data_IF_432036450533
#
_entry.id   IF_432036450533
#
_cell.length_a   1.000
_cell.length_b   1.000
_cell.length_c   1.000
_cell.angle_alpha   90.00
_cell.angle_beta   90.00
_cell.angle_gamma   90.00
#
_symmetry.space_group_name_H-M   'P 1'
#
loop_
_entity.id
_entity.type
_entity.pdbx_description
1 polymer ?
#
# COMPACT_ATOMS: atom_id res chain seq x y z
N UNK A 1 -18.74 52.61 65.44
CA UNK A 1 -18.48 54.06 65.44
C UNK A 1 -17.29 54.37 65.94
N UNK A 2 -16.35 54.82 64.87
CA UNK A 2 -15.11 55.57 65.12
C UNK A 2 -13.88 54.49 64.45
N UNK A 3 -13.65 54.55 63.24
CA UNK A 3 -12.84 55.41 62.21
C UNK A 3 -11.47 55.26 62.88
N UNK A 4 -10.60 54.38 61.61
CA UNK A 4 -10.02 54.78 60.66
C UNK A 4 -8.93 55.45 60.79
N UNK A 5 -7.51 55.11 59.86
CA UNK A 5 -7.03 55.56 59.33
C UNK A 5 -5.16 55.80 59.33
N UNK A 6 -4.53 54.72 58.04
CA UNK A 6 -3.14 54.84 57.72
C UNK A 6 -3.23 56.42 57.51
N UNK A 7 -1.63 56.82 57.20
CA UNK A 7 -0.39 56.03 56.74
C UNK A 7 0.85 56.38 56.96
N UNK A 8 1.89 56.13 56.25
CA UNK A 8 3.41 56.72 55.64
C UNK A 8 4.47 56.36 56.14
N UNK A 9 4.99 55.95 54.54
CA UNK A 9 6.62 55.86 53.79
C UNK A 9 7.49 56.42 54.30
N UNK A 10 8.57 55.81 54.68
CA UNK A 10 10.20 56.65 54.23
C UNK A 10 11.11 55.52 54.35
N UNK A 11 11.83 55.70 53.11
CA UNK A 11 12.88 54.66 52.79
C UNK A 11 13.85 55.80 53.99
N UNK A 12 15.22 54.49 54.51
CA UNK A 12 16.25 55.15 54.56
C UNK A 12 17.29 53.98 54.43
N UNK A 13 17.88 54.05 53.78
CA UNK A 13 19.17 52.34 53.79
C UNK A 13 20.50 52.73 54.72
N UNK A 14 20.46 51.85 55.32
CA UNK A 14 21.71 51.47 56.29
C UNK A 14 22.68 50.25 56.06
N UNK A 15 23.78 50.40 55.84
CA UNK A 15 24.97 49.63 55.37
C UNK A 15 24.76 48.59 55.63
N UNK A 16 24.77 47.62 55.48
CA UNK A 16 25.14 46.26 55.85
C UNK A 16 26.71 45.98 55.61
N UNK A 17 27.85 45.93 56.96
CA UNK A 17 28.90 45.02 56.59
C UNK A 17 29.31 43.58 56.96
N UNK A 18 29.90 42.94 56.55
CA UNK A 18 30.41 41.89 56.83
C UNK A 18 29.51 40.34 56.86
N UNK A 19 29.41 39.37 55.68
CA UNK A 19 29.49 38.15 56.43
C UNK A 19 30.20 37.08 54.94
N UNK A 20 31.20 37.16 54.76
CA UNK A 20 31.99 36.32 53.83
C UNK A 20 31.56 34.75 54.90
N UNK A 21 30.56 34.26 54.56
CA UNK A 21 30.04 32.94 55.00
C UNK A 21 30.58 32.03 52.91
N UNK A 22 31.61 31.48 53.14
CA UNK A 22 32.14 30.40 52.21
C UNK A 22 30.81 29.29 52.19
N UNK A 23 29.92 29.58 51.83
CA UNK A 23 28.87 28.45 51.44
C UNK A 23 30.10 27.82 49.66
N UNK A 24 30.55 26.46 50.25
CA UNK A 24 31.17 25.35 49.15
C UNK A 24 29.78 24.74 48.28
N UNK A 25 28.95 25.26 47.44
CA UNK A 25 28.07 25.07 46.73
C UNK A 25 28.06 23.75 46.03
N UNK A 26 27.63 23.00 46.10
CA UNK A 26 27.93 21.53 45.11
C UNK A 26 27.27 21.83 44.02
N UNK A 27 27.81 21.61 42.41
CA UNK A 27 27.33 21.46 41.83
C UNK A 27 25.91 21.52 41.37
N UNK A 28 24.69 22.60 41.33
CA UNK A 28 23.04 22.56 41.46
C UNK A 28 22.91 21.22 40.63
N UNK A 29 22.24 19.80 40.96
CA UNK A 29 21.70 19.43 40.64
C UNK A 29 19.83 19.51 41.14
N UNK A 30 19.29 19.89 39.36
CA UNK A 30 18.52 20.44 39.74
C UNK A 30 17.43 19.56 39.67
N UNK A 31 16.05 19.08 40.95
CA UNK A 31 15.58 18.63 41.29
C UNK A 31 14.09 18.68 40.54
N UNK A 32 14.45 18.86 39.15
CA UNK A 32 13.59 19.30 38.02
C UNK A 32 13.30 17.66 37.61
N UNK A 33 12.14 17.52 37.29
CA UNK A 33 11.31 15.98 37.32
C UNK A 33 11.35 16.10 35.18
N UNK A 34 12.04 14.72 35.13
CA UNK A 34 11.90 14.15 33.50
C UNK A 34 10.47 13.71 33.06
N UNK A 35 10.11 14.15 32.14
CA UNK A 35 9.46 13.90 31.33
C UNK A 35 9.58 13.30 29.98
N UNK A 36 8.84 12.32 29.47
CA UNK A 36 8.78 11.92 27.94
C UNK A 36 7.56 11.93 27.60
N UNK A 37 7.50 12.42 25.80
CA UNK A 37 6.43 11.95 25.31
C UNK A 37 6.81 11.39 23.76
N UNK A 38 5.68 11.21 23.48
CA UNK A 38 5.76 10.10 21.51
C UNK A 38 4.35 10.40 21.13
N UNK A 39 4.77 10.90 20.22
CA UNK A 39 3.75 10.89 18.79
C UNK A 39 3.91 10.64 17.76
N UNK A 40 3.05 10.11 17.13
CA UNK A 40 3.11 9.56 15.81
C UNK A 40 2.69 11.11 14.49
N UNK A 41 2.71 10.78 13.53
CA UNK A 41 2.31 11.57 12.61
C UNK A 41 0.83 10.93 11.92
N UNK A 42 0.80 9.74 11.72
CA UNK A 42 -0.61 8.66 11.95
C UNK A 42 -0.87 7.88 12.93
N UNK A 43 -1.91 7.52 13.21
CA UNK A 43 -2.42 6.50 14.26
C UNK A 43 -3.25 5.46 13.25
N UNK A 44 -3.37 5.62 12.21
CA UNK A 44 -4.37 4.76 11.60
C UNK A 44 -3.35 4.71 10.38
N UNK A 45 -2.88 2.65 10.24
CA UNK A 45 -2.64 2.64 9.20
C UNK A 45 -3.60 1.74 8.42
N UNK A 46 -3.35 1.79 6.69
CA UNK A 46 -3.81 0.63 5.82
C UNK A 46 -3.14 -1.39 5.86
N UNK A 47 -3.65 -2.01 5.76
CA UNK A 47 -3.03 -2.96 5.62
C UNK A 47 -2.19 -3.60 4.18
N UNK A 48 -0.97 -4.00 4.72
CA UNK A 48 -0.09 -4.36 3.85
C UNK A 48 -0.10 -5.57 2.76
N UNK A 49 -1.31 -6.11 2.51
CA UNK A 49 -1.49 -7.29 1.83
C UNK A 49 -0.39 -7.67 0.94
N UNK A 50 -0.01 -6.62 0.18
CA UNK A 50 0.77 -6.66 -0.92
C UNK A 50 2.97 -6.97 -0.30
N UNK A 51 2.92 -6.70 0.74
CA UNK A 51 4.31 -6.93 1.02
C UNK A 51 4.75 -5.53 0.41
N UNK A 52 4.08 -4.32 0.09
CA UNK A 52 5.44 -2.96 0.03
C UNK A 52 6.35 -2.85 1.21
N UNK A 53 7.57 -2.60 0.72
CA UNK A 53 8.92 -2.58 1.62
C UNK A 53 8.30 -0.84 2.24
N UNK A 54 9.07 -0.86 3.38
CA UNK A 54 9.04 0.26 4.13
C UNK A 54 9.64 1.27 4.04
N UNK A 55 9.45 2.33 4.09
CA UNK A 55 9.70 3.41 3.42
C UNK A 55 9.31 4.58 3.49
N UNK A 56 9.50 5.84 3.08
CA UNK A 56 8.96 7.51 3.43
C UNK A 56 8.27 8.35 2.38
N UNK A 57 7.45 8.93 2.88
CA UNK A 57 7.00 9.66 2.31
C UNK A 57 5.47 9.55 0.79
N UNK A 58 4.65 10.31 0.02
CA UNK A 58 3.76 10.30 -0.36
C UNK A 58 3.25 8.91 -1.09
N UNK A 59 4.41 8.16 -1.58
CA UNK A 59 4.19 6.49 -2.32
C UNK A 59 4.25 5.30 -0.91
N UNK A 60 4.64 5.98 0.09
CA UNK A 60 4.53 4.71 1.37
C UNK A 60 3.63 4.73 2.18
N UNK A 61 2.33 4.37 2.36
CA UNK A 61 1.72 4.85 2.73
C UNK A 61 1.16 3.94 4.01
N UNK A 62 2.04 2.89 3.95
CA UNK A 62 1.73 1.97 4.98
C UNK A 62 3.13 2.07 6.59
N UNK A 63 3.45 3.25 6.22
CA UNK A 63 4.86 3.75 6.99
C UNK A 63 4.28 4.96 7.67
N UNK A 64 4.70 4.88 9.10
CA UNK A 64 4.31 6.03 10.05
C UNK A 64 5.93 6.71 10.84
N UNK A 65 5.68 7.83 10.72
CA UNK A 65 6.92 8.68 11.60
C UNK A 65 6.92 8.60 12.95
N UNK A 66 7.62 8.52 13.87
CA UNK A 66 7.26 8.17 15.28
C UNK A 66 7.81 9.33 15.89
N UNK A 67 8.06 10.42 16.55
CA UNK A 67 8.74 11.43 17.18
C UNK A 67 8.87 11.13 18.64
N UNK A 68 9.96 10.82 19.44
CA UNK A 68 9.97 10.88 20.66
C UNK A 68 10.37 11.97 21.37
N UNK A 69 10.27 12.94 22.39
CA UNK A 69 11.02 13.97 22.84
C UNK A 69 10.93 13.85 24.12
N UNK A 70 12.14 14.04 25.23
CA UNK A 70 12.29 13.99 26.52
C UNK A 70 12.95 15.26 27.05
N UNK A 71 12.31 16.07 27.96
CA UNK A 71 13.10 16.90 28.77
C UNK A 71 13.56 16.45 30.58
N UNK A 72 14.15 17.81 31.00
CA UNK A 72 14.59 17.67 32.52
C UNK A 72 14.22 19.12 32.83
N UNK A 73 13.08 19.58 33.68
CA UNK A 73 12.54 20.93 33.76
C UNK A 73 12.38 21.79 33.03
N UNK A 74 11.39 21.19 31.84
CA UNK A 74 11.16 21.34 30.41
C UNK A 74 12.20 22.10 29.72
N UNK A 75 13.60 21.92 29.78
CA UNK A 75 14.94 22.19 29.04
C UNK A 75 14.84 20.50 28.70
N UNK A 76 15.31 20.08 27.37
CA UNK A 76 16.13 19.80 26.51
C UNK A 76 17.24 18.75 26.95
N UNK A 77 16.81 17.15 26.93
CA UNK A 77 17.89 16.72 27.94
C UNK A 77 19.23 16.85 26.48
N UNK A 78 20.35 17.23 27.36
CA UNK A 78 21.74 17.38 25.94
C UNK A 78 21.42 16.24 25.56
N UNK A 79 22.25 16.27 24.15
CA UNK A 79 22.47 15.20 23.35
C UNK A 79 23.12 14.19 23.93
N UNK A 80 22.66 12.79 23.84
CA UNK A 80 22.96 11.99 24.57
C UNK A 80 23.55 10.80 24.01
N UNK A 81 23.93 9.62 24.65
CA UNK A 81 24.56 8.63 23.79
C UNK A 81 23.56 7.51 22.69
N UNK A 82 23.29 6.74 22.17
CA UNK A 82 23.06 6.44 21.72
C UNK A 82 21.78 5.58 21.60
N UNK A 83 21.49 5.08 22.99
CA UNK A 83 21.12 4.46 23.99
C UNK A 83 19.92 5.11 24.67
N UNK A 84 19.84 6.90 24.68
CA UNK A 84 18.64 7.61 25.18
C UNK A 84 17.24 7.36 25.62
N UNK A 85 16.91 6.60 24.42
CA UNK A 85 15.33 6.12 24.24
C UNK A 85 15.63 4.46 23.98
N UNK A 86 14.31 3.95 25.16
CA UNK A 86 14.53 2.70 24.35
C UNK A 86 12.97 2.37 24.24
N UNK A 87 12.46 2.46 23.02
CA UNK A 87 11.42 2.25 22.28
C UNK A 87 11.13 0.77 21.60
N UNK A 88 10.18 0.41 22.50
CA UNK A 88 9.54 -1.09 22.24
C UNK A 88 7.70 -1.44 21.69
N UNK A 89 8.19 -2.44 20.90
CA UNK A 89 6.64 -2.55 20.85
C UNK A 89 5.86 -3.58 21.57
N UNK A 90 4.79 -3.50 22.42
CA UNK A 90 4.46 -3.56 23.45
C UNK A 90 3.59 -4.84 23.36
N UNK A 91 2.42 -4.50 22.02
CA UNK A 91 1.46 -5.41 21.43
C UNK A 91 1.43 -4.91 19.98
N UNK A 92 0.94 -5.80 19.45
CA UNK A 92 1.08 -5.98 17.49
C UNK A 92 2.10 -6.77 16.85
N UNK A 93 2.84 -7.73 17.50
CA UNK A 93 3.86 -7.98 16.48
C UNK A 93 3.90 -8.59 14.73
N UNK A 94 2.64 -9.29 15.15
CA UNK A 94 1.71 -9.64 14.27
C UNK A 94 0.98 -8.45 12.99
N UNK A 95 1.26 -7.46 14.06
CA UNK A 95 0.66 -6.07 12.86
C UNK A 95 1.70 -4.90 11.73
N UNK A 96 2.75 -5.26 12.25
CA UNK A 96 4.07 -4.50 11.90
C UNK A 96 5.34 -4.79 12.87
N UNK A 97 6.07 -3.28 12.36
CA UNK A 97 7.57 -3.49 12.65
C UNK A 97 8.34 -2.11 12.80
N UNK A 98 9.48 -1.70 13.91
CA UNK A 98 9.79 -0.56 13.99
C UNK A 98 11.35 -0.36 12.81
N UNK A 99 11.39 0.44 12.29
CA UNK A 99 12.46 1.14 11.04
C UNK A 99 13.68 2.17 12.02
N UNK A 100 14.86 2.38 11.41
CA UNK A 100 15.31 3.82 11.56
C UNK A 100 15.12 4.07 10.01
N UNK A 101 15.16 3.58 8.92
CA UNK A 101 15.21 4.28 7.72
C UNK A 101 16.09 5.44 7.64
N UNK A 102 17.58 5.33 7.98
CA UNK A 102 18.38 5.79 7.87
C UNK A 102 19.39 6.05 7.11
N UNK A 103 19.43 4.82 6.11
CA UNK A 103 20.58 4.71 5.25
C UNK A 103 22.03 4.10 6.20
N UNK A 104 21.75 3.85 6.99
CA UNK A 104 23.13 3.14 7.43
C UNK A 104 23.02 1.47 7.29
N UNK A 105 24.18 1.25 6.73
CA UNK A 105 24.38 -0.56 6.50
C UNK A 105 23.97 -0.93 7.96
N UNK A 106 24.40 -1.01 9.16
CA UNK A 106 24.42 -1.38 10.46
C UNK A 106 23.10 -1.79 10.66
N UNK A 107 21.64 -0.84 10.02
CA UNK A 107 20.25 -1.06 10.02
C UNK A 107 19.39 -1.60 8.76
N UNK A 108 20.10 -2.07 7.86
CA UNK A 108 20.09 -2.53 6.93
C UNK A 108 20.27 -4.64 6.43
N UNK A 109 19.28 -4.72 5.88
CA UNK A 109 20.03 -6.69 5.34
C UNK A 109 20.52 -6.36 3.57
N UNK A 110 21.10 -7.28 3.31
CA UNK A 110 21.51 -7.23 1.82
C UNK A 110 20.81 -8.55 1.33
N UNK A 111 19.49 -9.07 0.84
CA UNK A 111 19.37 -10.09 -0.18
C UNK A 111 19.53 -9.88 -1.71
N UNK A 112 19.83 -10.93 -1.80
CA UNK A 112 19.62 -10.70 -3.30
C UNK A 112 18.07 -10.97 -4.19
N UNK A 113 18.04 -9.95 -5.33
CA UNK A 113 16.76 -9.62 -5.91
C UNK A 113 16.90 -11.21 -6.51
N UNK A 114 15.89 -11.19 -7.92
CA UNK A 114 15.32 -12.51 -8.58
C UNK A 114 16.58 -12.54 -9.65
N UNK A 115 16.88 -11.56 -9.84
CA UNK A 115 18.42 -11.27 -10.99
C UNK A 115 19.59 -11.99 -10.35
N UNK A 116 19.75 -12.19 -8.73
CA UNK A 116 20.65 -12.12 -8.12
C UNK A 116 21.59 -11.45 -7.80
N UNK A 117 21.40 -9.56 -8.16
CA UNK A 117 21.46 -8.25 -7.69
C UNK A 117 21.37 -8.34 -6.03
N UNK A 118 22.20 -8.28 -5.06
CA UNK A 118 22.20 -7.44 -4.01
C UNK A 118 21.19 -6.15 -4.16
N UNK A 119 20.21 -6.27 -3.06
CA UNK A 119 19.49 -5.36 -2.78
C UNK A 119 19.07 -5.07 -0.91
N UNK A 120 20.10 -3.79 -0.96
CA UNK A 120 19.66 -3.33 0.42
C UNK A 120 18.24 -3.29 1.17
N UNK A 121 17.95 -3.71 2.37
CA UNK A 121 16.17 -3.52 2.61
C UNK A 121 16.72 -3.01 4.00
N UNK A 122 15.30 -2.16 4.51
CA UNK A 122 15.41 -1.62 5.86
C UNK A 122 15.38 -2.95 6.68
N UNK A 123 15.98 -2.77 7.70
CA UNK A 123 15.64 -4.28 8.86
C UNK A 123 14.76 -4.31 9.69
N UNK A 124 13.64 -5.34 10.02
CA UNK A 124 12.35 -4.85 11.06
C UNK A 124 13.09 -5.17 12.63
N UNK A 125 12.63 -3.79 13.22
CA UNK A 125 12.96 -4.35 14.71
C UNK A 125 11.71 -4.13 15.32
N UNK A 126 11.65 -5.32 17.08
CA UNK A 126 10.69 -4.91 17.45
C UNK A 126 11.42 -4.20 18.55
N UNK A 127 12.70 -3.44 18.78
CA UNK A 127 12.88 -2.77 19.83
C UNK A 127 13.91 -2.16 18.86
N UNK A 128 13.92 -0.73 19.58
CA UNK A 128 14.90 0.15 18.64
C UNK A 128 15.46 1.21 20.10
N UNK A 129 16.95 1.23 20.35
CA UNK A 129 17.54 2.55 20.79
C UNK A 129 17.75 3.38 19.69
N UNK A 130 17.71 4.52 20.99
CA UNK A 130 17.69 6.06 19.66
C UNK A 130 18.52 7.04 20.64
N UNK A 131 19.71 7.77 19.90
CA UNK A 131 20.70 8.78 21.10
C UNK A 131 19.24 9.99 21.04
N UNK A 132 19.67 11.19 21.66
CA UNK A 132 18.93 12.29 21.96
C UNK A 132 19.77 13.61 20.87
N UNK A 133 18.79 13.92 20.13
CA UNK A 133 19.02 15.13 19.16
C UNK A 133 18.18 16.14 19.96
N UNK A 134 19.06 16.98 20.72
CA UNK A 134 18.21 18.21 21.23
C UNK A 134 16.84 17.50 22.06
N UNK A 135 16.69 16.98 22.97
CA UNK A 135 15.90 16.27 23.64
C UNK A 135 15.33 15.19 22.60
N UNK A 136 15.19 14.96 21.60
CA UNK A 136 14.14 14.30 20.28
C UNK A 136 15.04 13.50 19.49
N UNK A 137 14.14 12.97 19.28
CA UNK A 137 14.18 11.82 17.85
C UNK A 137 13.21 11.24 17.45
N UNK A 138 13.43 10.67 15.99
CA UNK A 138 12.58 10.22 15.59
C UNK A 138 12.81 8.41 14.68
N UNK A 139 12.01 7.80 14.39
CA UNK A 139 11.29 6.47 13.90
C UNK A 139 10.92 6.12 13.29
N UNK A 140 10.30 4.95 12.63
CA UNK A 140 9.67 4.66 11.90
C UNK A 140 8.42 3.31 12.63
N UNK A 141 7.44 3.35 12.50
CA UNK A 141 6.39 1.78 12.22
C UNK A 141 5.91 1.62 11.17
N UNK A 142 6.31 0.56 10.57
CA UNK A 142 5.40 -0.24 9.18
C UNK A 142 4.29 -1.25 9.52
N UNK A 143 3.24 -1.09 9.00
CA UNK A 143 2.26 -1.98 9.10
C UNK A 143 2.53 -3.54 8.02
N UNK A 144 2.04 -4.26 9.06
CA UNK A 144 2.11 -5.65 8.13
C UNK A 144 1.11 -6.59 7.82
N UNK A 145 0.56 -6.89 7.36
CA UNK A 145 -0.29 -7.74 6.48
C UNK A 145 -1.62 -8.59 7.71
N UNK A 146 -1.56 -8.10 9.19
CA UNK A 146 -2.28 -8.52 10.12
C UNK A 146 -3.03 -7.42 10.31
N UNK A 147 -4.60 -7.20 10.34
CA UNK A 147 -4.80 -5.70 11.50
C UNK A 147 -5.10 -6.26 12.85
N UNK A 148 -5.18 -5.05 13.82
CA UNK A 148 -4.98 -4.78 14.74
C UNK A 148 -4.11 -3.48 15.24
N UNK A 149 -3.86 -3.76 16.36
CA UNK A 149 -3.55 -2.07 17.65
C UNK A 149 -2.24 -2.49 17.86
N UNK A 150 -0.89 -1.76 17.60
CA UNK A 150 0.55 -2.01 17.89
C UNK A 150 0.52 -0.50 18.37
N UNK A 151 0.54 -1.41 19.79
CA UNK A 151 1.18 -0.11 21.55
C UNK A 151 2.49 0.13 21.19
N UNK A 152 3.30 0.81 21.35
CA UNK A 152 4.57 1.29 20.89
C UNK A 152 4.80 2.28 22.34
N UNK A 153 5.80 1.80 22.74
CA UNK A 153 6.06 2.92 24.09
C UNK A 153 7.51 3.20 24.16
N UNK A 154 8.16 4.28 24.42
CA UNK A 154 9.49 4.71 24.50
C UNK A 154 9.54 5.18 25.78
N UNK A 155 10.85 4.76 26.47
CA UNK A 155 11.37 5.10 27.65
C UNK A 155 12.07 5.90 27.86
N UNK A 156 12.27 6.47 28.56
CA UNK A 156 14.11 7.49 29.08
C UNK A 156 14.47 7.00 30.57
N UNK A 157 15.69 6.66 30.88
CA UNK A 157 15.78 6.20 32.08
C UNK A 157 16.20 8.01 32.91
N UNK A 158 16.23 8.24 33.82
CA UNK A 158 16.59 9.40 34.48
C UNK A 158 18.03 8.87 35.71
N UNK A 159 18.95 9.11 34.76
CA UNK A 159 20.76 8.49 35.61
C UNK A 159 20.95 8.71 36.77
N UNK A 160 20.17 9.87 37.75
CA UNK A 160 20.08 9.94 38.99
C UNK A 160 19.94 8.58 40.00
N UNK A 161 18.60 8.67 40.02
CA UNK A 161 17.52 7.67 40.54
C UNK A 161 17.34 6.63 39.69
N UNK A 162 17.73 6.21 38.56
CA UNK A 162 17.45 4.88 37.67
C UNK A 162 15.93 4.51 37.63
N UNK A 163 14.92 5.88 37.68
CA UNK A 163 13.92 5.79 37.29
C UNK A 163 13.24 5.72 36.07
N UNK A 164 12.58 4.80 35.59
CA UNK A 164 11.93 4.92 34.12
C UNK A 164 10.68 5.94 33.62
N UNK A 165 10.69 6.70 32.75
CA UNK A 165 9.65 7.62 32.28
C UNK A 165 9.25 6.88 31.03
N UNK A 166 8.21 6.39 30.97
CA UNK A 166 7.59 5.87 29.65
C UNK A 166 6.00 7.07 28.93
N UNK A 167 6.41 7.17 27.68
CA UNK A 167 5.27 7.69 26.93
C UNK A 167 4.85 6.41 26.04
N UNK A 168 3.49 6.35 25.78
CA UNK A 168 3.23 5.31 24.76
C UNK A 168 2.21 5.51 23.79
N UNK A 169 2.10 4.84 22.58
CA UNK A 169 0.97 5.84 21.30
C UNK A 169 0.43 4.05 20.89
N UNK A 170 -0.88 4.79 20.11
CA UNK A 170 -1.50 3.04 19.54
C UNK A 170 -1.58 3.60 18.07
N UNK A 171 -0.64 2.52 17.15
CA UNK A 171 -1.60 2.69 16.13
C UNK A 171 -2.01 1.56 15.46
N UNK A 172 -3.04 1.89 15.27
CA UNK A 172 -4.06 1.05 14.36
C UNK A 172 -3.70 0.52 13.26
N UNK A 173 -3.52 -0.52 13.08
CA UNK A 173 -3.52 -1.42 11.74
C UNK A 173 -4.61 -2.00 10.77
N UNK A 174 -5.15 -1.44 9.98
CA UNK A 174 -6.40 -2.13 9.48
C UNK A 174 -7.78 -2.28 9.82
N UNK A 175 -7.89 -1.27 11.30
CA UNK A 175 -9.13 -1.40 11.74
C UNK A 175 -9.95 -1.82 10.98
N UNK A 176 -11.08 -2.22 11.16
CA UNK A 176 -12.26 -2.51 10.55
C UNK A 176 -13.29 -0.72 10.63
N UNK A 177 -12.57 -0.14 9.34
CA UNK A 177 -13.12 1.29 8.85
C UNK A 177 -14.37 1.39 8.36
N UNK A 178 -14.63 0.47 8.18
CA UNK A 178 -16.32 0.20 7.23
C UNK A 178 -15.68 0.31 5.72
N UNK A 179 -14.28 0.76 5.82
CA UNK A 179 -14.06 1.22 4.32
C UNK A 179 -12.99 0.18 3.65
N UNK A 180 -13.51 0.00 2.17
CA UNK A 180 -12.82 -0.75 1.16
C UNK A 180 -11.14 -1.35 1.76
N UNK A 181 -10.83 -1.92 1.26
CA UNK A 181 -9.35 -2.56 1.64
C UNK A 181 -8.63 -3.82 0.37
N UNK A 182 -9.74 -4.06 0.57
CA UNK A 182 -9.37 -5.22 -0.80
C UNK A 182 -10.62 -5.54 -1.97
N UNK A 183 -10.47 -6.00 -2.71
CA UNK A 183 -11.71 -6.60 -3.28
C UNK A 183 -10.96 -8.59 -3.98
N UNK A 184 -12.03 -8.96 -3.54
CA UNK A 184 -12.26 -10.49 -3.95
C UNK A 184 -13.08 -10.94 -5.13
N UNK A 185 -13.13 -11.90 -6.17
CA UNK A 185 -13.89 -12.24 -7.12
C UNK A 185 -14.27 -13.20 -7.20
N UNK A 186 -15.27 -14.02 -7.49
CA UNK A 186 -15.22 -15.32 -7.74
C UNK A 186 -16.47 -15.89 -8.52
N UNK A 187 -15.87 -16.27 -9.65
CA UNK A 187 -16.96 -16.99 -10.70
C UNK A 187 -17.76 -18.13 -10.64
N UNK A 188 -18.99 -18.18 -10.73
CA UNK A 188 -19.44 -19.34 -10.50
C UNK A 188 -19.22 -20.36 -11.32
N UNK A 189 -19.00 -20.30 -12.76
CA UNK A 189 -18.16 -21.44 -13.71
C UNK A 189 -16.50 -20.78 -13.68
N UNK A 190 -15.15 -21.08 -13.90
CA UNK A 190 -14.32 -20.67 -13.81
C UNK A 190 -13.51 -20.69 -15.07
N UNK A 191 -14.08 -20.95 -15.95
CA UNK A 191 -14.14 -20.69 -17.89
C UNK A 191 -15.82 -21.17 -18.38
N UNK A 192 -15.84 -20.07 -19.54
CA UNK A 192 -16.87 -20.24 -20.09
C UNK A 192 -16.61 -20.48 -21.77
N UNK A 193 -17.58 -20.22 -22.84
CA UNK A 193 -17.19 -20.80 -24.01
C UNK A 193 -17.51 -19.91 -24.42
N UNK A 194 -17.26 -19.76 -25.93
CA UNK A 194 -16.99 -18.68 -26.95
C UNK A 194 -18.57 -18.92 -27.30
N UNK A 195 -19.28 -17.43 -27.52
CA UNK A 195 -21.18 -17.23 -28.12
C UNK A 195 -21.02 -17.86 -29.86
N UNK A 196 -22.18 -18.95 -29.84
CA UNK A 196 -22.58 -19.97 -31.43
C UNK A 196 -21.34 -21.15 -30.92
N UNK A 197 -20.44 -21.38 -29.69
CA UNK A 197 -20.50 -23.11 -30.04
C UNK A 197 -21.21 -24.03 -30.38
N UNK A 198 -20.20 -24.69 -31.29
CA UNK A 198 -21.63 -25.83 -31.74
C UNK A 198 -22.05 -27.04 -30.82
N UNK A 199 -21.48 -26.94 -29.75
CA UNK A 199 -21.89 -28.17 -28.33
C UNK A 199 -22.59 -27.56 -27.53
N UNK A 200 -23.03 -26.11 -27.43
CA UNK A 200 -23.93 -26.08 -26.56
C UNK A 200 -23.31 -25.66 -25.48
N UNK A 201 -22.12 -25.37 -25.10
CA UNK A 201 -21.77 -25.16 -24.18
C UNK A 201 -21.63 -23.98 -23.44
N UNK A 202 -21.94 -23.62 -21.53
CA UNK A 202 -22.17 -22.13 -21.31
C UNK A 202 -21.29 -20.80 -21.51
N UNK A 203 -21.81 -20.17 -22.55
CA UNK A 203 -21.09 -18.89 -22.36
C UNK A 203 -21.38 -17.64 -21.85
N UNK A 204 -21.82 -17.82 -20.62
CA UNK A 204 -21.98 -17.14 -19.48
C UNK A 204 -21.44 -17.39 -17.79
N UNK A 205 -20.91 -16.74 -17.19
CA UNK A 205 -21.09 -16.92 -15.61
C UNK A 205 -21.21 -15.57 -14.87
N UNK A 206 -22.05 -15.92 -13.40
CA UNK A 206 -22.12 -15.14 -12.85
C UNK A 206 -21.07 -14.70 -11.90
N UNK A 207 -20.48 -14.09 -11.31
CA UNK A 207 -19.56 -13.31 -10.44
C UNK A 207 -19.91 -12.50 -9.22
N UNK A 208 -19.29 -13.30 -8.30
CA UNK A 208 -19.77 -12.44 -7.22
C UNK A 208 -18.25 -11.51 -6.87
N UNK A 209 -18.70 -10.51 -6.45
CA UNK A 209 -17.41 -9.36 -5.70
C UNK A 209 -17.81 -9.04 -4.29
N UNK A 210 -16.22 -9.35 -3.79
CA UNK A 210 -16.36 -9.26 -2.38
C UNK A 210 -15.58 -8.21 -2.36
N UNK A 211 -15.85 -6.68 -1.34
CA UNK A 211 -15.84 -5.48 -1.17
C UNK A 211 -15.29 -6.02 -0.01
N UNK A 212 -14.23 -5.97 0.53
CA UNK A 212 -13.35 -6.15 2.11
C UNK A 212 -12.96 -5.29 2.89
N UNK A 213 -12.86 -4.88 4.10
CA UNK A 213 -12.61 -3.85 5.20
C UNK A 213 -10.95 -4.50 5.19
N UNK A 214 -10.36 -3.76 5.60
CA UNK A 214 -8.64 -3.85 6.49
C UNK A 214 -8.59 -5.52 7.23
N UNK A 215 -10.23 -5.82 8.01
CA UNK A 215 -10.09 -7.42 9.06
C UNK A 215 -10.39 -8.35 7.90
N UNK A 216 -10.17 -8.10 6.38
CA UNK A 216 -10.68 -9.05 5.76
C UNK A 216 -12.01 -9.56 5.63
N UNK A 217 -12.98 -8.55 6.35
CA UNK A 217 -14.52 -9.27 6.61
C UNK A 217 -15.30 -7.91 5.18
N UNK A 218 -16.26 -8.16 4.76
CA UNK A 218 -17.27 -7.83 3.76
C UNK A 218 -17.22 -6.84 4.47
N UNK A 219 -17.69 -5.64 3.68
CA UNK A 219 -18.35 -3.85 4.16
C UNK A 219 -19.54 -4.31 4.69
N UNK A 220 -19.62 -3.47 6.30
CA UNK A 220 -20.91 -3.78 6.79
C UNK A 220 -22.09 -3.49 5.41
N UNK A 221 -23.01 -3.13 6.00
CA UNK A 221 -24.79 -3.08 5.05
C UNK A 221 -24.81 -1.79 4.64
N UNK A 222 -24.79 -1.32 3.66
CA UNK A 222 -24.87 0.14 3.15
C UNK A 222 -25.56 -0.11 1.56
N UNK A 223 -26.68 1.04 1.50
CA UNK A 223 -27.23 1.20 0.10
C UNK A 223 -26.40 1.97 -0.70
N UNK A 224 -25.67 2.86 -0.10
CA UNK A 224 -24.82 3.55 -1.50
C UNK A 224 -23.39 3.19 -1.90
N UNK A 225 -23.22 1.69 -1.22
CA UNK A 225 -21.38 1.33 -1.90
C UNK A 225 -21.80 0.44 -3.08
N UNK A 226 -20.69 0.98 -3.95
CA UNK A 226 -20.86 0.28 -5.63
C UNK A 226 -19.58 0.57 -5.85
N UNK A 227 -19.23 -0.57 -7.12
CA UNK A 227 -17.79 -1.24 -7.60
C UNK A 227 -17.96 -0.78 -9.19
N UNK A 228 -17.22 0.20 -9.89
CA UNK A 228 -16.92 -0.22 -10.69
C UNK A 228 -16.30 -1.44 -11.59
N UNK A 229 -17.45 -2.20 -12.36
CA UNK A 229 -16.55 -3.22 -13.48
C UNK A 229 -16.08 -2.88 -14.65
N UNK A 230 -14.97 -3.59 -15.52
CA UNK A 230 -14.53 -2.95 -16.46
C UNK A 230 -13.80 -4.01 -17.45
N UNK A 231 -14.27 -4.29 -18.64
CA UNK A 231 -13.59 -5.37 -19.71
C UNK A 231 -12.47 -4.38 -20.13
N UNK A 232 -11.04 -4.99 -19.31
CA UNK A 232 -9.76 -5.12 -19.94
C UNK A 232 -9.59 -5.09 -21.43
N UNK A 233 -9.49 -4.11 -22.37
CA UNK A 233 -9.06 -4.56 -23.76
C UNK A 233 -7.93 -5.56 -24.62
N UNK A 234 -8.92 -6.72 -25.05
CA UNK A 234 -8.28 -7.91 -25.48
C UNK A 234 -9.02 -8.55 -26.70
N UNK A 235 -8.84 -9.35 -27.05
CA UNK A 235 -9.24 -9.91 -28.24
C UNK A 235 -10.44 -11.15 -27.88
N UNK A 236 -10.35 -12.08 -26.84
CA UNK A 236 -11.53 -12.35 -26.32
C UNK A 236 -12.07 -11.08 -25.37
N UNK A 237 -12.28 -10.27 -25.28
CA UNK A 237 -13.07 -9.41 -25.04
C UNK A 237 -13.76 -8.82 -25.69
N UNK A 238 -13.02 -8.69 -26.97
CA UNK A 238 -14.32 -8.27 -28.39
C UNK A 238 -15.69 -8.69 -28.41
N UNK A 239 -16.86 -8.09 -28.14
CA UNK A 239 -17.80 -8.73 -28.38
C UNK A 239 -18.47 -8.96 -26.72
N UNK A 240 -18.01 -9.54 -26.00
CA UNK A 240 -18.12 -10.01 -24.66
C UNK A 240 -18.54 -8.96 -23.74
N UNK A 241 -19.66 -9.18 -23.04
CA UNK A 241 -20.37 -8.24 -22.16
C UNK A 241 -20.06 -8.35 -20.70
N UNK A 242 -20.49 -7.44 -20.13
CA UNK A 242 -20.54 -7.02 -18.54
C UNK A 242 -22.18 -6.95 -18.45
N UNK A 243 -22.91 -7.30 -17.43
CA UNK A 243 -24.14 -7.27 -16.98
C UNK A 243 -24.64 -7.31 -15.88
N UNK A 244 -25.07 -6.11 -15.34
CA UNK A 244 -25.31 -5.65 -13.92
C UNK A 244 -26.97 -4.84 -13.69
N UNK A 245 -27.87 -5.80 -13.33
CA UNK A 245 -29.44 -5.32 -13.25
C UNK A 245 -29.58 -4.56 -14.85
N UNK A 246 -29.92 -3.68 -14.88
CA UNK A 246 -30.07 -3.63 -16.40
C UNK A 246 -29.48 -2.47 -17.07
N UNK A 247 -28.11 -2.82 -16.11
CA UNK A 247 -26.83 -2.50 -17.22
C UNK A 247 -26.21 -3.31 -18.16
N UNK A 248 -25.79 -3.23 -19.47
CA UNK A 248 -24.88 -4.04 -20.11
C UNK A 248 -23.91 -3.37 -20.62
N UNK A 249 -22.67 -3.83 -21.11
CA UNK A 249 -21.26 -3.02 -21.73
C UNK A 249 -20.23 -3.57 -21.85
N UNK A 250 -18.95 -2.78 -22.18
CA UNK A 250 -17.65 -3.20 -21.40
C UNK A 250 -17.59 -2.47 -19.94
N UNK A 251 -18.54 -1.99 -19.41
CA UNK A 251 -17.95 -1.14 -17.92
C UNK A 251 -19.57 -1.01 -17.17
N UNK A 252 -20.07 -1.31 -16.22
CA UNK A 252 -20.99 -1.81 -15.54
C UNK A 252 -20.51 -1.52 -13.77
N UNK A 253 -21.49 -0.18 -13.47
CA UNK A 253 -21.53 -0.09 -12.11
C UNK A 253 -22.24 -1.24 -11.01
N UNK A 254 -22.28 -1.80 -10.38
CA UNK A 254 -21.94 -3.11 -9.17
C UNK A 254 -22.44 -2.56 -7.95
N UNK A 255 -23.90 -2.42 -7.35
CA UNK A 255 -24.33 -2.26 -6.26
C UNK A 255 -23.44 -2.96 -5.28
N UNK A 256 -22.90 -2.89 -4.02
CA UNK A 256 -22.98 -3.91 -3.11
C UNK A 256 -23.98 -3.49 -2.14
N UNK A 257 -24.32 -5.20 -1.56
CA UNK A 257 -25.11 -5.03 0.09
C UNK A 257 -23.91 -5.92 1.20
N UNK A 258 -23.57 -5.07 2.05
CA UNK A 258 -23.18 -5.93 3.09
C UNK A 258 -21.61 -6.40 2.23
N UNK A 259 -20.72 -5.33 1.33
CA UNK A 259 -19.64 -5.93 0.99
C UNK A 259 -19.82 -6.71 -0.43
N UNK A 260 -21.43 -7.62 -0.39
CA UNK A 260 -21.22 -8.03 -1.61
C UNK A 260 -22.11 -7.76 -2.86
N UNK A 261 -21.35 -7.49 -4.23
CA UNK A 261 -22.13 -7.45 -5.28
C UNK A 261 -21.80 -8.57 -6.21
N UNK A 262 -23.06 -8.50 -7.41
CA UNK A 262 -22.83 -9.62 -8.46
C UNK A 262 -22.91 -9.07 -9.56
N UNK A 263 -21.92 -9.81 -10.55
CA UNK A 263 -22.72 -9.05 -11.95
C UNK A 263 -22.47 -10.44 -12.62
N UNK A 264 -22.64 -10.18 -13.96
CA UNK A 264 -22.87 -11.46 -15.18
C UNK A 264 -21.90 -11.25 -16.39
N UNK A 265 -21.13 -11.83 -16.37
CA UNK A 265 -20.05 -12.29 -17.45
C UNK A 265 -20.73 -12.58 -18.96
N UNK A 266 -20.65 -12.29 -20.04
CA UNK A 266 -21.01 -13.19 -21.41
C UNK A 266 -19.91 -13.14 -22.17
N UNK A 267 -19.51 -14.49 -22.95
CA UNK A 267 -18.66 -14.59 -23.68
C UNK A 267 -18.90 -13.56 -24.82
N UNK A 268 -17.96 -13.19 -25.51
CA UNK A 268 -17.61 -13.21 -27.32
C UNK A 268 -17.69 -14.03 -27.96
N UNK A 269 -17.21 -13.96 -29.44
CA UNK A 269 -16.81 -14.94 -30.43
C UNK A 269 -15.67 -15.95 -30.59
N UNK A 270 -15.02 -15.04 -29.66
CA UNK A 270 -13.38 -15.36 -29.63
C UNK A 270 -12.88 -16.02 -28.49
N UNK A 271 -11.87 -17.00 -28.55
CA UNK A 271 -11.45 -17.83 -27.33
C UNK A 271 -10.30 -16.84 -27.26
N UNK A 272 -9.99 -17.15 -25.64
CA UNK A 272 -8.69 -16.07 -25.07
C UNK A 272 -9.09 -15.77 -23.92
N UNK A 273 -7.99 -15.03 -22.88
CA UNK A 273 -8.48 -14.75 -21.70
C UNK A 273 -8.87 -13.47 -22.12
N UNK A 274 -10.01 -12.87 -20.56
CA UNK A 274 -10.46 -12.23 -20.66
C UNK A 274 -10.44 -11.34 -19.50
N UNK A 275 -10.12 -10.35 -18.84
CA UNK A 275 -9.89 -9.32 -18.15
C UNK A 275 -10.55 -8.95 -17.36
N UNK A 276 -11.21 -8.94 -16.56
CA UNK A 276 -12.16 -7.92 -15.93
C UNK A 276 -11.96 -7.42 -14.44
N UNK A 277 -11.25 -5.95 -14.82
CA UNK A 277 -11.37 -4.78 -13.79
C UNK A 277 -12.34 -4.52 -12.74
N UNK A 278 -12.07 -4.87 -11.25
CA UNK A 278 -13.00 -4.17 -10.29
C UNK A 278 -12.45 -3.05 -9.55
N UNK A 279 -13.46 -2.15 -9.90
CA UNK A 279 -12.32 -0.66 -8.82
C UNK A 279 -13.32 -0.51 -7.68
N UNK A 280 -13.30 0.01 -6.76
CA UNK A 280 -13.72 0.36 -5.43
C UNK A 280 -13.12 1.86 -5.09
N UNK A 281 -14.11 2.84 -4.49
CA UNK A 281 -13.27 4.27 -3.74
C UNK A 281 -13.17 3.34 -2.20
N UNK A 282 -11.67 3.80 -1.96
CA UNK A 282 -11.35 3.35 -0.39
C UNK A 282 -11.89 4.68 0.07
N UNK A 283 -12.06 5.96 0.17
CA UNK A 283 -12.40 6.74 0.68
C UNK A 283 -13.93 6.70 1.59
N UNK A 284 -14.91 6.43 0.56
CA UNK A 284 -16.14 5.95 0.87
C UNK A 284 -17.01 5.34 0.46
N UNK A 285 -16.16 4.00 -0.04
CA UNK A 285 -16.73 2.40 -1.04
C UNK A 285 -17.77 3.04 -2.10
N UNK A 286 -17.83 3.99 -2.64
CA UNK A 286 -18.38 4.51 -3.39
C UNK A 286 -18.27 5.46 -4.83
N UNK A 287 -18.55 4.77 -6.25
CA UNK A 287 -17.89 5.04 -7.33
C UNK A 287 -18.04 6.27 -7.74
N UNK A 288 -20.27 6.50 -7.50
CA UNK A 288 -20.63 7.42 -8.39
C UNK A 288 -20.62 8.68 -8.50
N UNK A 289 -19.39 9.30 -7.34
CA UNK A 289 -18.87 10.40 -7.19
C UNK A 289 -17.93 11.30 -7.52
N UNK A 290 -17.07 9.87 -8.13
CA UNK A 290 -15.92 10.06 -8.32
C UNK A 290 -14.82 9.19 -7.96
N UNK A 291 -14.01 8.42 -7.87
CA UNK A 291 -12.76 7.97 -7.41
C UNK A 291 -11.56 8.78 -7.08
N UNK A 292 -11.42 8.53 -5.99
CA UNK A 292 -10.69 9.58 -4.82
C UNK A 292 -9.50 8.70 -4.53
N UNK A 293 -9.30 7.41 -4.50
CA UNK A 293 -8.43 6.37 -3.38
C UNK A 293 -8.97 4.94 -4.13
N UNK A 294 -8.52 5.09 -5.40
CA UNK A 294 -9.06 3.63 -6.24
C UNK A 294 -8.44 2.57 -5.75
N UNK A 295 -9.23 1.02 -4.90
CA UNK A 295 -8.72 -0.36 -4.57
C UNK A 295 -9.26 -1.14 -5.83
N UNK A 296 -8.45 -1.53 -6.27
CA UNK A 296 -8.39 -2.75 -7.47
C UNK A 296 -7.86 -4.06 -7.89
N UNK A 297 -8.67 -5.10 -8.60
CA UNK A 297 -8.76 -6.13 -8.34
C UNK A 297 -9.16 -6.54 -9.65
N UNK A 298 -8.03 -7.38 -10.29
CA UNK A 298 -8.71 -7.95 -11.22
C UNK A 298 -8.46 -8.91 -11.80
N UNK A 299 -9.72 -10.07 -11.77
CA UNK A 299 -10.35 -10.91 -12.23
C UNK A 299 -9.89 -11.59 -13.88
N UNK A 300 -9.21 -13.16 -13.52
CA UNK A 300 -8.96 -13.69 -14.57
C UNK A 300 -9.86 -14.90 -15.35
N UNK A 301 -10.99 -14.54 -16.60
CA UNK A 301 -11.85 -15.51 -16.91
C UNK A 301 -11.26 -16.13 -18.03
N UNK A 302 -10.72 -17.56 -18.82
CA UNK A 302 -10.36 -18.51 -19.72
C UNK A 302 -12.19 -18.39 -20.39
N UNK A 303 -12.08 -17.73 -21.83
CA UNK A 303 -12.69 -18.25 -22.49
C UNK A 303 -12.61 -18.85 -23.98
N UNK A 304 -13.13 -20.58 -23.75
CA UNK A 304 -12.39 -21.72 -24.20
C UNK A 304 -13.55 -21.87 -25.84
N UNK A 305 -12.54 -22.20 -27.02
CA UNK A 305 -13.58 -22.30 -28.03
C UNK A 305 -14.69 -22.74 -28.09
N UNK A 306 -15.25 -24.12 -27.16
CA UNK A 306 -15.99 -25.13 -27.03
C UNK A 306 -15.98 -26.21 -27.87
N UNK A 307 -14.62 -26.25 -28.57
CA UNK A 307 -14.45 -27.47 -29.67
C UNK A 307 -13.86 -28.48 -28.39
N UNK A 308 -14.32 -30.13 -28.69
CA UNK A 308 -13.72 -31.38 -27.67
C UNK A 308 -11.94 -31.43 -28.06
N UNK A 309 -11.51 -31.92 -27.11
CA UNK A 309 -10.18 -31.81 -26.75
C UNK A 309 -9.57 -32.68 -28.04
N UNK A 310 -10.04 -33.09 -29.03
CA UNK A 310 -9.70 -33.69 -30.56
C UNK A 310 -9.36 -32.54 -31.64
N UNK A 311 -10.17 -31.53 -31.79
CA UNK A 311 -10.13 -30.57 -32.65
C UNK A 311 -9.49 -29.10 -32.51
N UNK A 312 -8.35 -28.77 -32.40
CA UNK A 312 -7.67 -28.01 -32.14
C UNK A 312 -7.16 -27.33 -33.23
N UNK A 313 -7.20 -26.20 -33.75
CA UNK A 313 -6.26 -25.21 -34.45
C UNK A 313 -4.86 -25.14 -34.07
N UNK A 314 -4.20 -25.37 -34.55
CA UNK A 314 -2.44 -25.04 -34.22
C UNK A 314 -2.79 -23.81 -33.33
N UNK A 315 -1.78 -23.92 -32.29
CA UNK A 315 -1.40 -22.79 -30.94
C UNK A 315 -0.44 -21.93 -31.79
N UNK A 316 -1.32 -20.26 -31.83
CA UNK A 316 -0.64 -19.25 -32.73
C UNK A 316 -1.14 -17.80 -31.63
N UNK A 317 0.16 -17.32 -31.90
CA UNK A 317 0.09 -15.93 -30.97
C UNK A 317 0.62 -14.68 -31.85
N UNK A 318 -0.62 -13.68 -32.43
CA UNK A 318 -0.69 -12.73 -33.22
C UNK A 318 0.44 -12.30 -32.65
N UNK A 319 1.40 -11.90 -33.05
CA UNK A 319 2.04 -10.35 -32.98
C UNK A 319 1.72 -8.94 -32.14
N UNK A 320 1.36 -8.91 -30.96
CA UNK A 320 0.76 -7.70 -30.34
C UNK A 320 1.88 -6.68 -29.84
N UNK A 321 1.65 -5.54 -29.93
CA UNK A 321 2.54 -4.73 -29.17
C UNK A 321 1.52 -4.47 -28.22
N UNK A 322 1.86 -4.41 -27.35
CA UNK A 322 1.21 -4.04 -25.38
C UNK A 322 1.03 -2.56 -25.95
N UNK A 323 -0.11 -1.32 -25.11
CA UNK A 323 0.36 -0.21 -25.09
C UNK A 323 1.33 0.00 -24.50
N UNK A 324 1.83 1.38 -24.70
CA UNK A 324 3.17 2.00 -23.99
C UNK A 324 2.21 1.80 -22.50
N UNK A 325 3.11 1.49 -21.20
CA UNK A 325 2.94 1.51 -20.17
C UNK A 325 3.81 3.35 -19.33
N UNK A 326 3.54 3.81 -18.80
CA UNK A 326 3.49 4.63 -17.89
C UNK A 326 4.69 4.76 -16.86
N UNK A 327 6.09 5.72 -16.53
CA UNK A 327 6.35 5.48 -14.86
C UNK A 327 5.71 6.00 -13.99
N UNK A 328 5.81 5.42 -12.98
CA UNK A 328 4.68 5.63 -11.87
C UNK A 328 3.26 5.11 -12.08
N UNK A 329 2.76 4.96 -12.89
CA UNK A 329 1.51 5.17 -13.64
C UNK A 329 1.12 2.88 -13.39
N UNK A 330 0.30 2.55 -12.61
CA UNK A 330 -0.31 1.53 -12.67
C UNK A 330 -0.60 0.71 -14.36
N UNK A 331 -0.04 -0.27 -14.84
CA UNK A 331 -0.08 -1.02 -16.10
C UNK A 331 -1.35 -2.11 -15.75
N UNK A 332 -2.18 -2.53 -16.58
CA UNK A 332 -2.25 -3.87 -16.59
C UNK A 332 -2.95 -4.15 -18.66
N UNK A 333 -2.22 -5.25 -18.96
CA UNK A 333 -2.41 -5.67 -20.15
C UNK A 333 -2.34 -7.61 -20.56
N UNK A 334 -3.57 -7.69 -21.07
CA UNK A 334 -3.56 -9.55 -21.28
C UNK A 334 -3.21 -9.60 -22.43
N UNK A 335 -2.18 -10.18 -22.76
CA UNK A 335 -1.85 -11.28 -24.01
C UNK A 335 -3.02 -12.32 -24.22
N UNK A 336 -3.09 -12.70 -25.71
CA UNK A 336 -3.86 -13.42 -26.39
C UNK A 336 -3.16 -14.52 -27.36
N UNK A 337 -3.63 -15.34 -27.34
CA UNK A 337 -3.23 -16.90 -28.06
C UNK A 337 -4.16 -17.29 -28.60
N UNK A 338 -4.44 -18.08 -29.75
CA UNK A 338 -5.36 -18.36 -30.80
C UNK A 338 -5.05 -19.78 -31.19
N UNK A 339 -6.39 -21.19 -31.06
CA UNK A 339 -5.99 -22.23 -31.39
C UNK A 339 -5.62 -23.08 -30.62
N UNK A 340 -5.23 -24.25 -30.27
CA UNK A 340 -4.85 -25.16 -29.61
C UNK A 340 -5.86 -25.39 -28.46
N UNK A 341 -5.55 -25.72 -27.08
CA UNK A 341 -6.74 -26.25 -26.11
C UNK A 341 -6.42 -25.16 -24.56
N UNK A 342 -7.28 -24.17 -24.90
CA UNK A 342 -7.08 -23.22 -23.81
C UNK A 342 -7.46 -24.39 -22.40
N UNK A 343 -7.18 -23.70 -20.72
CA UNK A 343 -6.38 -22.58 -20.49
C UNK A 343 -4.84 -21.95 -20.96
N UNK A 344 -4.01 -21.41 -21.08
CA UNK A 344 -2.73 -21.05 -21.54
C UNK A 344 -1.94 -20.48 -20.55
N UNK A 345 -1.45 -21.16 -20.58
CA UNK A 345 -0.21 -20.45 -18.94
C UNK A 345 1.21 -19.80 -20.01
N UNK A 346 1.15 -18.59 -19.45
CA UNK A 346 2.34 -18.04 -20.15
C UNK A 346 3.41 -17.87 -19.20
N UNK A 347 4.62 -17.51 -19.69
CA UNK A 347 5.71 -17.48 -18.99
C UNK A 347 6.75 -16.42 -19.94
N UNK A 348 7.59 -15.35 -19.18
CA UNK A 348 8.40 -14.69 -19.61
C UNK A 348 9.80 -15.55 -19.81
N UNK A 349 10.47 -15.56 -20.69
CA UNK A 349 12.12 -16.34 -21.03
C UNK A 349 12.61 -15.49 -20.80
N UNK A 350 12.71 -14.00 -20.74
CA UNK A 350 13.93 -12.69 -20.60
C UNK A 350 12.91 -11.97 -18.79
N UNK A 351 13.97 -11.13 -19.44
CA UNK A 351 13.56 -9.98 -18.28
C UNK A 351 12.15 -9.04 -18.83
N UNK A 352 11.75 -8.85 -17.61
CA UNK A 352 10.71 -7.42 -18.05
C UNK A 352 11.34 -6.11 -17.86
N UNK A 353 11.04 -4.75 -18.13
CA UNK A 353 10.42 -3.55 -17.78
C UNK A 353 10.93 -3.23 -16.54
N UNK A 354 11.54 -3.53 -15.43
CA UNK A 354 11.47 -3.14 -14.27
C UNK A 354 9.92 -2.22 -13.17
N UNK A 355 9.31 -3.25 -12.99
CA UNK A 355 8.06 -2.77 -11.92
C UNK A 355 7.18 -3.75 -12.83
N UNK A 356 7.03 -4.17 -13.84
CA UNK A 356 6.40 -5.40 -14.29
C UNK A 356 6.50 -6.99 -14.01
N UNK A 357 5.90 -7.65 -13.72
CA UNK A 357 5.52 -8.57 -13.83
C UNK A 357 4.28 -9.58 -15.08
N UNK A 358 4.48 -10.65 -15.18
CA UNK A 358 4.01 -11.46 -16.03
C UNK A 358 3.37 -12.55 -15.28
N UNK A 359 1.71 -13.11 -14.79
CA UNK A 359 0.80 -13.89 -14.24
C UNK A 359 1.29 -15.33 -15.14
N UNK A 360 0.79 -16.20 -14.95
CA UNK A 360 0.51 -17.69 -15.47
C UNK A 360 -0.64 -17.46 -16.92
N UNK A 361 -1.49 -16.55 -16.42
CA UNK A 361 -2.61 -16.35 -17.03
C UNK A 361 -2.33 -15.18 -18.04
N UNK A 362 -1.72 -14.51 -18.25
CA UNK A 362 -1.37 -13.81 -19.48
C UNK A 362 -1.39 -12.65 -19.18
N UNK A 363 -1.63 -12.06 -17.82
CA UNK A 363 -1.59 -10.40 -17.37
C UNK A 363 -0.22 -10.45 -16.82
N UNK A 364 0.10 -8.69 -17.80
CA UNK A 364 1.19 -8.33 -17.53
C UNK A 364 0.48 -6.86 -17.18
N UNK A 365 1.21 -6.78 -15.44
CA UNK A 365 0.86 -6.04 -14.96
C UNK A 365 1.75 -5.35 -14.01
N UNK A 366 1.82 -3.93 -13.56
CA UNK A 366 2.41 -3.42 -12.44
C UNK A 366 2.60 -1.84 -12.34
N UNK A 367 3.58 -1.37 -11.94
CA UNK A 367 4.29 -0.18 -11.95
C UNK A 367 5.24 0.05 -12.04
N UNK A 368 5.46 0.79 -13.86
CA UNK A 368 7.08 0.71 -14.22
C UNK A 368 7.60 1.80 -13.51
N UNK A 369 8.96 1.27 -13.10
CA UNK A 369 9.82 2.11 -12.31
C UNK A 369 10.77 2.52 -13.00
N UNK A 370 11.34 2.03 -14.16
CA UNK A 370 12.11 2.53 -15.26
C UNK A 370 12.48 4.30 -15.34
N UNK A 371 13.55 4.61 -15.34
CA UNK A 371 13.69 6.15 -14.85
C UNK A 371 13.73 6.61 -16.67
N UNK A 372 14.22 5.56 -17.38
CA UNK A 372 14.05 5.96 -18.83
C UNK A 372 13.21 5.48 -19.68
N UNK A 373 12.44 6.59 -20.78
CA UNK A 373 11.89 5.66 -21.46
C UNK A 373 12.36 4.63 -22.46
N UNK A 374 11.57 4.03 -22.99
CA UNK A 374 12.26 2.83 -24.30
C UNK A 374 11.28 1.83 -24.14
N UNK A 375 12.18 0.57 -25.36
CA UNK A 375 10.96 -0.24 -25.86
C UNK A 375 12.05 -1.15 -25.28
N UNK A 376 11.42 -2.28 -24.58
CA UNK A 376 12.40 -3.47 -24.22
C UNK A 376 11.64 -4.88 -25.27
N UNK A 377 12.67 -5.34 -25.53
CA UNK A 377 11.54 -6.88 -26.43
C UNK A 377 12.26 -7.91 -25.37
N UNK A 378 11.02 -8.38 -25.74
CA UNK A 378 10.67 -9.33 -24.61
C UNK A 378 10.22 -10.53 -25.33
N UNK A 379 10.81 -11.64 -24.65
CA UNK A 379 10.48 -12.84 -25.06
C UNK A 379 9.44 -13.99 -24.03
N UNK A 380 8.67 -14.55 -25.07
CA UNK A 380 7.23 -14.82 -23.87
C UNK A 380 7.08 -16.47 -25.07
N UNK A 381 6.68 -17.77 -23.95
CA UNK A 381 6.47 -18.70 -24.56
C UNK A 381 4.57 -18.54 -23.32
N UNK A 382 4.29 -19.04 -24.95
CA UNK A 382 2.56 -19.66 -24.18
C UNK A 382 2.71 -21.23 -24.46
N UNK A 383 1.85 -21.99 -23.63
CA UNK A 383 1.42 -23.42 -23.46
C UNK A 383 -0.12 -23.56 -23.32
N UNK A 384 -0.55 -24.50 -24.38
CA UNK A 384 -1.69 -24.48 -23.96
C UNK A 384 -2.12 -25.88 -23.25
N UNK A 385 -3.38 -26.34 -22.82
CA UNK A 385 -3.27 -27.62 -21.19
C UNK A 385 -2.79 -29.02 -21.98
N UNK A 386 -2.82 -28.82 -23.45
CA UNK A 386 -2.67 -29.97 -23.75
C UNK A 386 -0.78 -30.23 -24.54
N UNK A 387 -0.53 -29.35 -24.05
CA UNK A 387 1.21 -29.03 -23.96
C UNK A 387 1.56 -28.69 -25.31
N UNK A 388 0.95 -28.11 -26.45
CA UNK A 388 1.15 -27.54 -27.73
C UNK A 388 2.09 -25.84 -26.99
N UNK A 389 2.90 -25.60 -27.14
CA UNK A 389 4.16 -24.39 -26.97
C UNK A 389 4.43 -23.15 -28.06
N UNK A 390 4.33 -22.34 -28.14
CA UNK A 390 4.78 -21.32 -29.39
C UNK A 390 5.81 -20.25 -28.46
N UNK A 391 6.46 -19.71 -29.04
CA UNK A 391 7.66 -18.21 -27.79
C UNK A 391 7.07 -17.49 -29.41
N UNK A 392 6.90 -16.49 -28.61
CA UNK A 392 6.61 -14.62 -29.65
C UNK A 392 7.67 -13.66 -28.69
N UNK A 393 8.49 -12.76 -29.63
CA UNK A 393 9.06 -11.23 -29.39
C UNK A 393 7.69 -10.78 -29.18
N UNK A 394 7.78 -9.79 -28.02
CA UNK A 394 6.90 -8.68 -27.82
C UNK A 394 7.98 -7.70 -27.38
N UNK A 395 7.28 -6.53 -27.99
CA UNK A 395 7.70 -5.24 -27.54
C UNK A 395 7.08 -4.31 -26.51
N UNK A 396 7.60 -4.11 -25.27
CA UNK A 396 6.93 -3.36 -24.06
C UNK A 396 7.55 -2.16 -24.15
N UNK A 397 6.95 -0.87 -24.57
CA UNK A 397 6.81 0.91 -24.82
C UNK A 397 7.17 1.08 -23.40
N UNK A 398 8.06 1.72 -22.41
CA UNK A 398 8.04 2.25 -21.39
C UNK A 398 7.98 3.77 -21.09
N UNK A 399 7.04 5.14 -20.90
CA UNK A 399 7.21 6.10 -21.27
C UNK A 399 7.07 7.16 -20.00
N UNK A 400 7.71 7.72 -20.20
CA UNK A 400 8.16 8.69 -18.95
C UNK A 400 6.33 9.63 -18.76
N UNK A 401 6.32 9.82 -17.79
CA UNK A 401 5.18 10.70 -17.36
C UNK A 401 5.03 12.01 -17.68
N UNK A 402 3.64 12.52 -18.76
CA UNK A 402 3.68 13.61 -19.12
C UNK A 402 4.04 14.85 -18.11
N UNK A 403 4.74 15.77 -18.18
CA UNK A 403 5.30 16.73 -17.80
C UNK A 403 3.72 17.96 -17.75
N UNK A 404 3.54 18.31 -16.10
CA UNK A 404 1.75 19.00 -16.68
C UNK A 404 2.22 20.05 -17.35
N UNK A 405 1.22 20.19 -18.63
CA UNK A 405 1.21 21.74 -18.73
C UNK A 405 0.89 22.63 -18.18
N UNK A 406 1.80 23.15 -17.59
CA UNK A 406 1.88 25.25 -16.89
C UNK A 406 0.71 25.95 -18.20
N UNK A 407 -0.10 26.09 -17.97
CA UNK A 407 -1.18 26.71 -18.64
C UNK A 407 -0.57 28.31 -18.25
N UNK A 408 0.27 28.64 -18.64
CA UNK A 408 0.50 30.18 -18.44
C UNK A 408 -0.87 30.82 -19.19
N UNK A 409 -1.14 31.73 -18.31
CA UNK A 409 -1.90 32.89 -18.67
C UNK A 409 -1.09 34.02 -18.55
N UNK A 410 -0.44 33.99 -19.74
CA UNK A 410 -0.02 35.46 -19.94
C UNK A 410 -0.91 36.56 -19.72
N UNK A 411 -0.61 37.34 -18.58
CA UNK A 411 -1.73 38.51 -18.66
C UNK A 411 -0.85 39.32 -19.17
N UNK A 412 -1.17 40.24 -20.20
CA UNK A 412 -0.96 41.33 -20.64
C UNK A 412 -0.42 43.02 -20.09
#
# INVERSE_FOLDING_TARGET
MRTLKYPVYSLLAGVVLAGCGGGGGSGGESSAPYTISLRAEKTSLPLNVQGYPAGIGAYHPYTTTLYVQASQGGQAIADGSDDTFACDMRAGLDTGALYYLDGKSEHETSDKDASGQEVKRPTAYRSITLGANSGGNSFHFHAGDKAGVATIACTVTDPRDKKRHTATVNITVGAATGMAASIETVAQFPAVAVQGNAYNYRTATAVQVFALDDANQPLPNSTNYNMLVNLLPGSASAGARLLSGTQSGSSVTVNSVGGVGQFAFSAGTTPGTVGIEVVADRADNNVSNGIQDPIKHVMVLPVVSGQPAEVYEPLTVASVSPPAATVGLPYSYFLSAAGGAAPYAWAALGELPAGLGLSQEGLLSGTPTQTQSGTVPVALRVIDSKGASQVVNVSIAVTAPEKPKVSGTATP
#
